data_IF_782661083068
#
_entry.id   IF_782661083068
#
_cell.length_a   1.000
_cell.length_b   1.000
_cell.length_c   1.000
_cell.angle_alpha   90.00
_cell.angle_beta   90.00
_cell.angle_gamma   90.00
#
_symmetry.space_group_name_H-M   'P 1'
#
loop_
_entity.id
_entity.type
_entity.pdbx_description
1 polymer ?
#
# COMPACT_ATOMS: atom_id res chain seq x y z
N UNK A 1 11.51 -5.67 28.28
CA UNK A 1 10.26 -6.42 27.48
C UNK A 1 9.44 -5.35 26.35
N UNK A 2 9.46 -5.78 25.36
CA UNK A 2 8.82 -5.44 24.16
C UNK A 2 7.57 -5.88 23.45
N UNK A 3 6.59 -5.34 24.76
CA UNK A 3 5.24 -6.19 23.53
C UNK A 3 4.51 -6.42 22.44
N UNK A 4 4.09 -7.58 22.28
CA UNK A 4 3.75 -7.39 20.92
C UNK A 4 2.20 -7.00 20.65
N UNK A 5 2.41 -5.60 20.02
CA UNK A 5 0.93 -5.39 20.13
C UNK A 5 -0.48 -5.87 19.30
N UNK A 6 -1.42 -6.56 20.40
CA UNK A 6 -2.09 -7.74 19.44
C UNK A 6 -2.60 -7.22 18.32
N UNK A 7 -2.79 -8.19 17.31
CA UNK A 7 -2.80 -8.06 15.99
C UNK A 7 -4.70 -7.24 15.77
N UNK A 8 -4.88 -6.24 14.68
CA UNK A 8 -6.24 -5.79 14.57
C UNK A 8 -7.04 -6.59 14.27
N UNK A 9 -8.85 -7.02 14.19
CA UNK A 9 -9.30 -7.57 13.98
C UNK A 9 -9.01 -7.82 12.88
N UNK A 10 -9.46 -6.75 11.68
CA UNK A 10 -8.59 -6.96 10.43
C UNK A 10 -7.81 -7.77 10.08
N UNK A 11 -6.40 -8.04 10.83
CA UNK A 11 -5.55 -8.03 10.56
C UNK A 11 -5.59 -9.92 10.88
N UNK A 12 -6.46 -10.38 11.99
CA UNK A 12 -6.87 -11.83 12.24
C UNK A 12 -7.85 -12.26 11.09
N UNK A 13 -8.65 -11.27 10.81
CA UNK A 13 -9.67 -11.99 10.04
C UNK A 13 -8.48 -12.12 8.39
N UNK A 14 -7.91 -11.67 7.69
CA UNK A 14 -6.92 -11.39 6.91
C UNK A 14 -5.63 -12.64 6.52
N UNK A 15 -5.48 -12.89 7.97
CA UNK A 15 -4.87 -14.49 8.58
C UNK A 15 -5.67 -15.69 8.36
N UNK A 16 -6.38 -15.61 8.40
CA UNK A 16 -7.73 -16.93 8.60
C UNK A 16 -7.92 -17.00 7.22
N UNK A 17 -8.28 -15.96 6.39
CA UNK A 17 -8.35 -15.98 5.26
C UNK A 17 -7.38 -16.80 4.07
N UNK A 18 -5.84 -16.14 4.44
CA UNK A 18 -5.07 -16.48 3.89
C UNK A 18 -4.57 -18.22 4.26
N UNK A 19 -4.96 -18.33 5.33
CA UNK A 19 -5.04 -20.04 5.80
C UNK A 19 -5.98 -20.96 5.19
N UNK A 20 -7.37 -20.42 4.95
CA UNK A 20 -8.07 -21.22 3.92
C UNK A 20 -8.18 -20.76 2.56
N UNK A 21 -7.78 -19.79 1.81
CA UNK A 21 -6.84 -20.00 0.72
C UNK A 21 -5.67 -20.65 0.47
N UNK A 22 -5.10 -21.33 1.20
CA UNK A 22 -3.77 -22.04 1.37
C UNK A 22 -2.99 -21.25 0.42
N UNK A 23 -2.88 -19.95 0.40
CA UNK A 23 -1.46 -19.03 -0.01
C UNK A 23 -1.01 -18.52 1.07
N UNK A 24 0.47 -18.13 0.43
CA UNK A 24 1.08 -17.54 1.60
C UNK A 24 1.57 -15.62 1.24
N UNK A 25 1.87 -15.44 2.43
CA UNK A 25 1.72 -14.09 2.87
C UNK A 25 2.17 -13.33 1.35
N UNK A 26 3.33 -13.39 0.84
CA UNK A 26 4.37 -12.99 -0.33
C UNK A 26 2.94 -13.22 -1.84
N UNK A 27 2.30 -14.35 -1.90
CA UNK A 27 1.77 -14.22 -2.78
C UNK A 27 0.83 -13.59 -2.32
N UNK A 28 -0.43 -13.13 -1.49
CA UNK A 28 -1.09 -12.43 -1.16
C UNK A 28 -1.08 -11.01 -1.35
N UNK A 29 0.24 -11.11 -0.81
CA UNK A 29 1.07 -9.51 -0.74
C UNK A 29 1.11 -9.00 -2.68
N UNK A 30 1.62 -10.41 -3.70
CA UNK A 30 1.81 -9.87 -5.10
C UNK A 30 0.49 -9.54 -5.69
N UNK A 31 -0.62 -10.69 -5.35
CA UNK A 31 -2.24 -10.28 -5.25
C UNK A 31 -3.08 -8.87 -5.06
N UNK A 32 -2.61 -8.68 -4.22
CA UNK A 32 -2.56 -7.26 -3.73
C UNK A 32 -2.28 -6.10 -4.14
N UNK A 33 -1.33 -6.06 -4.58
CA UNK A 33 -0.27 -4.76 -5.46
C UNK A 33 0.70 -4.17 -4.57
N UNK A 34 1.12 -4.78 -3.05
CA UNK A 34 1.98 -4.30 -2.22
C UNK A 34 3.05 -5.49 -1.86
N UNK A 35 4.38 -4.54 -1.52
CA UNK A 35 5.06 -5.33 -0.60
C UNK A 35 4.67 -6.38 0.01
N UNK A 36 5.70 -7.54 0.50
CA UNK A 36 5.26 -8.55 1.53
C UNK A 36 5.87 -8.09 2.73
N UNK A 37 6.93 -7.38 2.81
CA UNK A 37 6.84 -6.38 4.09
C UNK A 37 5.99 -5.46 4.61
N UNK A 38 4.75 -4.77 3.40
CA UNK A 38 4.02 -3.81 4.46
C UNK A 38 2.47 -4.62 4.73
N UNK A 39 2.76 -5.76 3.58
CA UNK A 39 1.45 -6.54 3.81
C UNK A 39 1.59 -7.03 5.60
N UNK A 40 3.19 -8.02 5.94
CA UNK A 40 3.04 -8.23 7.26
C UNK A 40 2.98 -7.17 8.07
N UNK A 41 3.46 -6.09 8.01
CA UNK A 41 3.38 -4.95 8.82
C UNK A 41 1.74 -4.90 9.33
N UNK A 42 0.74 -4.20 7.88
CA UNK A 42 -1.02 -4.18 8.21
C UNK A 42 -1.52 -5.35 9.15
N UNK A 43 -0.77 -6.81 8.87
CA UNK A 43 -1.63 -7.44 9.09
C UNK A 43 -1.16 -7.96 10.56
N UNK A 44 -0.03 -7.42 11.32
CA UNK A 44 0.29 -7.36 12.32
C UNK A 44 -0.37 -6.57 13.58
N UNK A 45 -0.49 -4.93 12.39
CA UNK A 45 -0.93 -3.70 13.27
C UNK A 45 0.15 -2.99 13.38
N UNK A 46 1.40 -3.30 12.93
CA UNK A 46 2.34 -2.70 13.66
C UNK A 46 3.31 -2.32 12.50
N UNK A 47 4.73 -1.80 12.72
CA UNK A 47 5.85 -1.72 12.34
C UNK A 47 7.09 -1.41 13.02
N UNK A 48 8.17 -1.22 12.55
CA UNK A 48 9.27 -1.69 13.32
C UNK A 48 9.95 -0.02 12.65
N UNK A 49 10.23 0.87 13.96
CA UNK A 49 11.27 2.14 13.38
C UNK A 49 11.75 2.09 14.72
N UNK A 50 13.43 2.26 14.23
CA UNK A 50 14.20 2.67 15.41
C UNK A 50 14.31 1.57 16.97
N UNK A 51 13.94 0.54 16.30
CA UNK A 51 13.62 -0.79 17.11
C UNK A 51 12.57 -0.42 18.19
N UNK A 52 11.75 0.13 17.39
CA UNK A 52 10.47 0.59 18.43
C UNK A 52 9.19 0.11 17.56
N UNK A 53 8.15 -0.74 17.95
CA UNK A 53 6.89 -1.18 17.69
C UNK A 53 5.84 -0.27 17.51
N UNK A 54 5.50 0.60 16.40
CA UNK A 54 4.59 1.50 16.14
C UNK A 54 3.59 0.99 15.57
N UNK A 55 1.99 1.46 16.01
CA UNK A 55 1.29 0.74 16.00
C UNK A 55 0.51 1.58 13.93
N UNK A 56 0.20 0.33 13.21
CA UNK A 56 -0.47 1.05 12.20
C UNK A 56 -1.40 0.57 12.03
N UNK A 57 -2.74 1.32 11.55
CA UNK A 57 -3.80 0.82 11.24
C UNK A 57 -3.86 1.07 9.52
N UNK A 58 -3.95 -0.19 8.43
CA UNK A 58 -4.42 -0.24 7.23
C UNK A 58 -5.44 0.84 6.91
N UNK A 59 -4.79 2.04 5.43
CA UNK A 59 -6.17 2.98 4.98
C UNK A 59 -7.03 1.79 4.64
N UNK A 60 -8.28 2.23 3.67
CA UNK A 60 -9.03 1.50 3.45
C UNK A 60 -9.30 0.80 2.10
N UNK A 61 -8.69 1.51 1.28
CA UNK A 61 -8.44 0.57 -0.05
C UNK A 61 -7.22 -0.38 0.02
N UNK A 62 -6.31 0.07 0.93
CA UNK A 62 -5.32 -1.00 0.93
C UNK A 62 -5.63 -2.14 1.39
N UNK A 63 -6.76 -1.92 2.34
CA UNK A 63 -7.24 -3.14 2.92
C UNK A 63 -8.57 -3.57 2.41
N UNK A 64 -9.36 -3.17 1.66
CA UNK A 64 -9.98 -3.64 0.33
C UNK A 64 -9.06 -4.67 -0.62
N UNK A 65 -8.14 -4.05 -1.37
CA UNK A 65 -7.16 -4.64 -2.14
C UNK A 65 -6.91 -5.94 -1.75
N UNK A 66 -6.62 -5.87 -0.57
CA UNK A 66 -5.86 -6.79 0.64
C UNK A 66 -6.88 -7.71 0.82
N UNK A 67 -8.10 -7.67 1.34
CA UNK A 67 -9.65 -8.44 1.35
C UNK A 67 -9.85 -9.04 0.00
N UNK A 68 -9.52 -8.60 -1.40
CA UNK A 68 -10.11 -9.32 -2.51
C UNK A 68 -9.10 -9.95 -2.86
N UNK A 69 -7.78 -9.84 -2.36
CA UNK A 69 -6.66 -10.67 -3.02
C UNK A 69 -6.80 -12.47 -1.98
N UNK A 70 -7.79 -12.43 -0.95
CA UNK A 70 -7.70 -13.70 0.11
C UNK A 70 -8.97 -14.09 0.07
N UNK A 71 -9.97 -13.52 -0.98
CA UNK A 71 -11.62 -13.64 -0.55
C UNK A 71 -12.23 -13.33 0.34
N UNK A 72 -11.50 -12.17 1.32
CA UNK A 72 -12.59 -11.59 2.40
C UNK A 72 -13.80 -10.61 1.77
N UNK A 73 -15.22 -11.15 2.06
CA UNK A 73 -15.98 -10.01 1.75
C UNK A 73 -16.07 -8.42 2.42
N UNK A 74 -16.73 -7.93 1.79
CA UNK A 74 -17.78 -6.69 2.44
C UNK A 74 -18.22 -7.00 3.78
N UNK A 75 -18.72 -8.08 3.90
CA UNK A 75 -19.51 -8.48 4.99
C UNK A 75 -19.13 -8.37 6.55
N UNK A 76 -17.88 -9.10 6.07
CA UNK A 76 -16.62 -9.99 6.95
C UNK A 76 -16.00 -8.55 7.29
N UNK A 77 -15.45 -7.77 6.72
CA UNK A 77 -14.89 -6.32 6.43
C UNK A 77 -15.70 -5.24 7.99
N UNK A 78 -17.44 -5.75 7.75
CA UNK A 78 -17.85 -4.83 8.12
C UNK A 78 -18.00 -5.41 9.94
N UNK A 79 -18.09 -6.81 9.87
CA UNK A 79 -18.06 -7.25 10.93
C UNK A 79 -16.73 -7.13 12.37
N UNK A 80 -15.61 -6.93 11.01
CA UNK A 80 -14.43 -6.48 11.59
C UNK A 80 -14.44 -4.92 11.84
N UNK A 81 -14.99 -4.25 11.94
CA UNK A 81 -15.73 -2.88 12.25
C UNK A 81 -14.93 -1.66 11.14
N UNK A 82 -14.56 -2.18 9.56
CA UNK A 82 -14.22 -2.00 8.93
C UNK A 82 -14.69 -1.38 7.63
N UNK A 83 -16.31 -0.99 8.12
CA UNK A 83 -17.00 -0.46 7.18
C UNK A 83 -17.31 0.47 5.99
N UNK A 84 -16.04 1.22 6.25
CA UNK A 84 -15.11 2.27 4.79
C UNK A 84 -14.54 1.09 3.84
N UNK A 85 -13.48 0.05 4.31
CA UNK A 85 -12.95 -0.35 3.41
C UNK A 85 -14.06 -1.15 2.83
N UNK A 86 -15.42 -1.74 3.45
CA UNK A 86 -16.10 -2.60 2.76
C UNK A 86 -17.33 -1.88 2.25
N UNK A 87 -17.18 -0.69 2.00
CA UNK A 87 -17.66 0.01 0.87
C UNK A 87 -16.73 0.03 -0.52
N UNK A 88 -15.44 0.41 0.17
CA UNK A 88 -14.73 0.76 -1.47
C UNK A 88 -14.66 -1.21 -2.21
N UNK A 89 -14.32 -2.14 -1.36
CA UNK A 89 -14.66 -3.31 -2.14
C UNK A 89 -15.78 -3.35 -2.61
N UNK A 90 -16.98 -3.13 -2.03
CA UNK A 90 -18.06 -3.50 -3.09
C UNK A 90 -18.04 -2.91 -3.99
N UNK A 91 -17.75 -1.55 -4.14
CA UNK A 91 -17.44 -0.50 -5.61
C UNK A 91 -16.62 -0.86 -6.03
N UNK A 92 -15.40 -1.78 -6.03
CA UNK A 92 -14.49 -2.26 -7.07
C UNK A 92 -14.72 -3.89 -7.46
N UNK A 93 -15.78 -4.73 -7.06
CA UNK A 93 -16.31 -5.79 -6.72
C UNK A 93 -17.33 -5.31 -8.46
N UNK A 94 -18.24 -4.32 -7.92
CA UNK A 94 -19.08 -3.69 -8.87
C UNK A 94 -18.66 -3.36 -10.64
N UNK A 95 -17.56 -2.43 -10.38
CA UNK A 95 -16.52 -2.14 -11.58
C UNK A 95 -15.84 -3.77 -12.36
N UNK A 96 -16.05 -4.42 -11.52
CA UNK A 96 -15.22 -5.99 -12.19
C UNK A 96 -16.17 -6.36 -12.78
N UNK A 97 -17.50 -6.59 -12.57
CA UNK A 97 -18.64 -7.28 -12.78
C UNK A 97 -18.88 -6.66 -14.57
N UNK A 98 -18.49 -5.25 -14.90
CA UNK A 98 -18.61 -5.07 -16.13
C UNK A 98 -17.74 -5.46 -17.38
N UNK A 99 -18.17 -6.20 -18.48
CA UNK A 99 -17.47 -7.89 -18.51
C UNK A 99 -16.39 -6.83 -20.09
N UNK A 100 -16.04 -5.34 -19.78
CA UNK A 100 -14.98 -4.94 -20.80
C UNK A 100 -13.69 -4.51 -20.74
N UNK A 101 -12.82 -5.44 -19.86
CA UNK A 101 -11.22 -5.54 -20.02
C UNK A 101 -11.05 -6.74 -19.92
N UNK A 102 -10.24 -7.42 -20.78
CA UNK A 102 -9.34 -9.04 -20.43
C UNK A 102 -7.75 -7.57 -21.00
N UNK A 103 -6.97 -7.98 -19.65
CA UNK A 103 -5.84 -7.61 -19.55
C UNK A 103 -4.58 -7.53 -18.52
N UNK A 104 -5.09 -9.03 -17.73
CA UNK A 104 -4.11 -9.41 -16.62
C UNK A 104 -2.93 -10.04 -17.40
N UNK A 105 -2.25 -9.01 -18.27
CA UNK A 105 -0.48 -9.70 -18.33
C UNK A 105 0.40 -8.59 -18.32
N UNK A 106 1.12 -8.69 -18.03
CA UNK A 106 3.00 -8.25 -17.71
C UNK A 106 3.07 -7.22 -16.96
N UNK A 107 4.02 -6.81 -16.08
CA UNK A 107 5.02 -6.23 -15.44
C UNK A 107 5.02 -5.30 -14.47
N UNK A 108 5.09 -6.18 -13.19
CA UNK A 108 5.42 -5.76 -11.64
C UNK A 108 6.95 -5.20 -12.31
N UNK A 109 7.64 -3.86 -12.59
CA UNK A 109 8.99 -3.79 -13.01
C UNK A 109 8.75 -2.37 -13.64
N UNK A 110 7.77 -1.37 -13.13
CA UNK A 110 7.54 -0.34 -13.22
C UNK A 110 7.48 0.68 -12.42
N UNK A 111 8.46 2.20 -13.18
CA UNK A 111 8.67 3.34 -12.77
C UNK A 111 8.09 3.62 -11.82
N UNK A 112 6.72 3.62 -12.22
CA UNK A 112 5.51 3.61 -10.41
C UNK A 112 5.48 3.48 -9.39
N UNK A 113 6.13 2.23 -9.16
CA UNK A 113 6.14 1.59 -8.11
C UNK A 113 7.17 2.06 -6.93
N UNK A 114 8.24 2.62 -7.73
CA UNK A 114 9.37 3.46 -6.98
C UNK A 114 9.10 5.53 -7.01
N UNK A 115 8.10 5.77 -7.46
CA UNK A 115 7.37 6.78 -7.03
C UNK A 115 6.67 6.50 -6.21
N UNK A 116 5.98 5.71 -6.29
CA UNK A 116 4.80 5.16 -4.77
C UNK A 116 5.95 5.15 -3.68
N UNK A 117 7.07 4.69 -3.73
CA UNK A 117 7.90 4.28 -2.50
C UNK A 117 8.45 5.19 -1.97
N UNK A 118 8.58 6.55 -2.85
CA UNK A 118 9.42 7.90 -2.49
C UNK A 118 8.41 8.62 -1.95
N UNK A 119 7.28 8.53 -2.64
CA UNK A 119 5.68 9.33 -1.88
C UNK A 119 5.13 8.87 -0.51
N UNK A 120 5.32 7.65 -0.32
CA UNK A 120 5.32 7.03 0.99
C UNK A 120 6.35 7.15 1.92
N UNK A 121 7.33 7.34 1.87
CA UNK A 121 8.54 8.04 2.18
C UNK A 121 8.74 9.38 3.15
N UNK A 122 7.98 10.21 1.93
CA UNK A 122 7.87 11.40 1.55
C UNK A 122 6.82 11.88 2.86
N UNK A 123 5.52 11.29 2.51
CA UNK A 123 4.16 11.20 3.14
C UNK A 123 4.77 11.03 4.67
N UNK A 124 5.17 10.23 5.35
CA UNK A 124 5.41 9.87 6.23
C UNK A 124 6.57 11.03 6.67
N UNK A 125 7.48 11.17 6.04
CA UNK A 125 8.54 12.51 6.87
C UNK A 125 7.57 13.84 7.32
N UNK A 126 6.45 13.88 6.26
CA UNK A 126 5.66 15.28 5.87
C UNK A 126 4.88 15.03 6.98
N UNK A 127 4.08 13.98 7.58
CA UNK A 127 3.08 13.80 8.66
C UNK A 127 3.83 13.82 10.13
N UNK A 128 5.46 13.11 9.76
CA UNK A 128 6.23 13.47 10.86
C UNK A 128 7.16 14.99 11.71
N UNK A 129 6.77 15.74 10.39
CA UNK A 129 6.86 17.15 10.83
C UNK A 129 6.02 18.18 11.00
N UNK A 130 4.53 17.06 11.15
CA UNK A 130 3.42 18.22 11.80
C UNK A 130 3.53 18.87 12.81
N UNK A 131 4.60 19.50 13.30
CA UNK A 131 4.43 20.40 14.65
C UNK A 131 4.65 21.89 13.75
N UNK A 132 3.82 22.19 13.07
CA UNK A 132 3.36 23.65 12.29
C UNK A 132 3.44 24.02 11.25
N UNK A 133 2.58 23.01 10.07
CA UNK A 133 2.14 23.63 9.21
C UNK A 133 0.91 23.49 8.96
N UNK A 134 0.29 24.62 8.06
CA UNK A 134 -0.85 24.85 7.21
C UNK A 134 -1.38 23.98 6.26
N UNK A 135 -2.93 23.76 6.04
CA UNK A 135 -3.55 22.60 5.05
C UNK A 135 -2.90 23.30 3.95
N UNK A 136 -3.38 24.59 3.50
CA UNK A 136 -2.60 24.88 2.63
C UNK A 136 -1.12 25.12 2.21
N UNK A 137 -0.60 25.37 2.72
CA UNK A 137 1.07 24.55 3.14
C UNK A 137 1.05 23.16 2.85
N UNK A 138 0.92 22.26 3.66
CA UNK A 138 0.92 21.03 2.65
C UNK A 138 0.32 20.66 1.39
N UNK A 139 -0.58 21.50 0.89
CA UNK A 139 -1.02 21.49 -0.62
C UNK A 139 -0.16 21.96 -1.43
N UNK A 140 0.84 22.68 -1.34
CA UNK A 140 1.42 23.63 -1.75
C UNK A 140 3.17 22.58 -1.32
N UNK A 141 3.44 22.50 -0.56
CA UNK A 141 4.86 21.15 -0.21
C UNK A 141 4.59 19.96 -0.89
N UNK A 142 3.40 19.32 -0.78
CA UNK A 142 2.97 18.16 -1.69
C UNK A 142 3.23 18.41 -3.20
N UNK A 143 2.26 19.41 -3.78
CA UNK A 143 2.89 19.76 -5.03
C UNK A 143 3.87 19.59 -5.65
N UNK A 144 4.81 20.62 -4.76
CA UNK A 144 6.38 20.84 -4.78
C UNK A 144 6.93 19.43 -5.05
N UNK A 145 6.72 18.73 -4.14
CA UNK A 145 7.86 17.38 -4.05
C UNK A 145 7.45 16.58 -5.09
N UNK A 146 5.98 15.75 -5.46
CA UNK A 146 5.57 15.40 -6.95
C UNK A 146 7.00 16.19 -7.91
N UNK A 147 6.08 17.43 -8.24
CA UNK A 147 7.13 17.97 -9.13
C UNK A 147 8.68 17.63 -9.37
N UNK A 148 9.27 17.54 -8.19
CA UNK A 148 10.84 16.90 -7.94
C UNK A 148 10.77 15.51 -7.99
N UNK A 149 10.13 14.47 -8.03
CA UNK A 149 10.24 13.48 -7.52
C UNK A 149 9.89 12.75 -9.32
N UNK A 150 9.37 13.48 -10.01
CA UNK A 150 8.50 13.11 -11.41
C UNK A 150 9.67 13.37 -12.54
N UNK A 151 10.73 14.24 -11.79
CA UNK A 151 12.03 15.02 -12.61
C UNK A 151 13.11 13.73 -12.72
N UNK A 152 13.56 12.95 -14.23
CA UNK A 152 14.30 12.14 -14.32
C UNK A 152 15.71 12.41 -13.57
N UNK A 153 16.51 11.65 -12.93
CA UNK A 153 17.96 12.25 -12.66
C UNK A 153 18.84 12.12 -14.06
N UNK A 154 19.34 13.10 -13.96
CA UNK A 154 20.28 13.24 -14.98
C UNK A 154 21.37 12.66 -15.33
N UNK A 155 21.49 11.66 -14.39
CA UNK A 155 22.56 10.61 -14.55
C UNK A 155 21.92 9.47 -15.83
N UNK A 156 20.66 9.43 -15.89
CA UNK A 156 20.44 8.48 -16.74
C UNK A 156 20.68 8.51 -18.14
N UNK A 157 21.35 9.86 -18.29
CA UNK A 157 21.11 9.96 -19.97
C UNK A 157 21.99 9.83 -20.00
N UNK A 158 23.42 9.55 -19.75
CA UNK A 158 24.74 9.67 -19.57
C UNK A 158 25.12 8.40 -19.76
N UNK A 159 24.84 7.32 -19.94
CA UNK A 159 25.02 5.58 -20.47
C UNK A 159 24.01 5.44 -21.66
N UNK A 160 23.86 6.34 -22.29
CA UNK A 160 23.67 5.61 -23.45
C UNK A 160 24.26 6.96 -25.03
N UNK A 161 25.54 6.55 -24.56
CA UNK A 161 26.81 7.65 -25.62
C UNK A 161 27.77 6.76 -25.69
N UNK A 162 27.25 5.60 -26.13
CA UNK A 162 28.68 4.79 -26.83
C UNK A 162 28.99 5.33 -27.68
N UNK A 163 30.71 5.64 -27.56
CA UNK A 163 31.31 5.99 -28.45
C UNK A 163 32.09 5.41 -29.81
N UNK A 164 31.52 4.70 -31.00
CA UNK A 164 32.60 4.28 -31.87
C UNK A 164 32.13 4.89 -33.02
N UNK A 165 32.95 5.08 -34.48
CA UNK A 165 34.59 4.88 -34.48
C UNK A 165 35.11 5.97 -34.49
#
# INVERSE_FOLDING_TARGET
MTERPEAPPEGKLLKRALAAARISQREAARRSGISETRWRQLVSGYQVVSRNKVPVRSPDETLARMARAVGVTAEDLEEAGRGKAAAVLRDAETDADDPAAPGADTAGTGPQSRVDERWQLVHAVLRQARAGLTTPEYDTLAGRITAYVARPTAEETAETAEPAP
#
